data_IF_823649737968
#
_entry.id   IF_823649737968
#
_cell.length_a   1.000
_cell.length_b   1.000
_cell.length_c   1.000
_cell.angle_alpha   90.00
_cell.angle_beta   90.00
_cell.angle_gamma   90.00
#
_symmetry.space_group_name_H-M   'P 1'
#
loop_
_entity.id
_entity.type
_entity.pdbx_description
1 polymer ?
#
# COMPACT_ATOMS: atom_id res chain seq x y z
N UNK A 1 5.78 8.32 -10.77
CA UNK A 1 5.30 7.99 -9.49
C UNK A 1 4.16 9.09 -8.88
N UNK A 2 2.47 9.08 -8.79
CA UNK A 2 1.54 9.94 -8.15
C UNK A 2 1.26 10.19 -7.29
N UNK A 3 1.17 11.07 -6.27
CA UNK A 3 1.01 11.77 -5.46
C UNK A 3 0.47 10.68 -4.56
N UNK A 4 -0.42 9.81 -4.75
CA UNK A 4 -0.70 8.85 -3.97
C UNK A 4 -0.29 7.77 -3.64
N UNK A 5 0.47 7.54 -4.61
CA UNK A 5 1.35 6.11 -4.60
C UNK A 5 2.72 6.70 -3.67
N UNK A 6 3.31 8.17 -3.82
CA UNK A 6 3.96 8.19 -2.73
C UNK A 6 3.82 8.14 -1.61
N UNK A 7 2.75 8.61 -1.01
CA UNK A 7 2.14 9.05 0.05
C UNK A 7 1.67 7.19 0.55
N UNK A 8 1.37 6.40 -0.38
CA UNK A 8 1.36 4.99 -0.12
C UNK A 8 2.30 4.12 0.42
N UNK A 9 3.45 4.44 -0.05
CA UNK A 9 4.52 3.94 0.15
C UNK A 9 5.46 4.37 1.65
N UNK A 10 5.64 5.70 1.70
CA UNK A 10 5.46 6.54 2.88
C UNK A 10 4.52 5.92 4.20
N UNK A 11 3.45 5.64 3.88
CA UNK A 11 2.77 4.90 5.02
C UNK A 11 2.86 3.70 5.57
N UNK A 12 3.54 2.62 4.57
CA UNK A 12 3.62 1.54 4.50
C UNK A 12 5.50 1.52 4.94
N UNK A 13 6.72 2.34 4.71
CA UNK A 13 7.58 2.15 5.32
C UNK A 13 7.40 2.65 6.98
N UNK A 14 6.69 3.09 7.33
CA UNK A 14 6.36 3.94 8.61
C UNK A 14 5.29 2.48 9.48
N UNK A 15 4.47 2.09 9.02
CA UNK A 15 3.97 0.86 9.33
C UNK A 15 3.56 -0.01 8.00
N UNK A 16 3.98 -1.01 7.76
CA UNK A 16 4.03 -2.46 6.97
C UNK A 16 2.92 -2.96 6.82
N UNK A 17 1.81 -3.05 8.22
CA UNK A 17 0.61 -3.51 8.63
C UNK A 17 -0.65 -2.56 8.30
N UNK A 18 -0.86 -1.78 7.51
CA UNK A 18 -1.62 -1.48 7.09
C UNK A 18 -2.50 -1.47 5.86
N UNK A 19 -3.75 -1.29 6.33
CA UNK A 19 -4.50 -2.46 5.51
C UNK A 19 -4.89 -0.96 4.30
N UNK A 20 -5.96 -1.42 3.39
CA UNK A 20 -5.99 -0.41 2.25
C UNK A 20 -7.20 0.14 2.90
N UNK A 21 -8.16 -0.13 3.78
CA UNK A 21 -9.45 0.91 4.34
C UNK A 21 -8.71 2.10 5.17
N UNK A 22 -7.10 1.68 6.03
CA UNK A 22 -6.52 2.15 6.55
C UNK A 22 -5.97 3.60 5.86
N UNK A 23 -5.68 3.25 4.84
CA UNK A 23 -4.33 4.02 4.28
C UNK A 23 -5.59 5.13 3.36
N UNK A 24 -6.34 4.35 2.80
CA UNK A 24 -7.50 5.29 2.10
C UNK A 24 -7.99 6.53 3.18
N UNK A 25 -8.32 6.10 4.06
CA UNK A 25 -8.74 7.42 5.54
C UNK A 25 -7.38 8.37 5.50
N UNK A 26 -6.36 7.69 5.93
CA UNK A 26 -4.91 8.51 5.76
C UNK A 26 -4.84 9.30 4.97
N UNK A 27 -4.88 8.77 3.63
CA UNK A 27 -4.79 9.49 2.87
C UNK A 27 -6.14 10.36 1.94
N UNK A 28 -7.36 10.23 2.63
CA UNK A 28 -8.25 10.84 1.80
C UNK A 28 -8.76 10.26 0.34
N UNK A 29 -8.60 9.28 0.57
CA UNK A 29 -9.29 8.46 -0.92
C UNK A 29 -9.98 7.42 -0.78
N UNK A 30 -11.08 6.72 -1.73
CA UNK A 30 -11.07 5.67 -1.45
C UNK A 30 -10.36 4.18 -1.47
N UNK A 31 -10.82 3.50 -0.53
CA UNK A 31 -10.57 2.17 -0.58
C UNK A 31 -10.12 1.50 -2.05
N UNK A 32 -11.17 1.25 -3.05
CA UNK A 32 -11.02 1.37 -4.20
C UNK A 32 -9.46 1.87 -5.21
N UNK A 33 -9.07 2.94 -5.02
CA UNK A 33 -7.92 3.63 -5.29
C UNK A 33 -6.87 3.05 -4.84
N UNK A 34 -6.64 3.04 -3.30
CA UNK A 34 -5.72 2.08 -2.75
C UNK A 34 -5.68 0.62 -3.36
N UNK A 35 -6.29 -0.10 -3.73
CA UNK A 35 -6.19 -1.40 -4.60
C UNK A 35 -5.65 -1.24 -5.19
N UNK A 36 -6.39 -0.25 -5.99
CA UNK A 36 -5.49 -0.22 -7.92
C UNK A 36 -4.14 0.09 -7.67
N UNK A 37 -3.94 1.57 -6.40
CA UNK A 37 -2.53 1.26 -6.42
C UNK A 37 -1.67 0.42 -5.98
N UNK A 38 -2.35 -0.49 -5.31
CA UNK A 38 -1.29 -1.54 -4.43
C UNK A 38 -0.83 -2.54 -5.88
N UNK A 39 -1.89 -2.60 -6.74
CA UNK A 39 -1.78 -4.00 -7.48
C UNK A 39 -0.52 -3.08 -8.68
N UNK A 40 -0.48 -1.88 -8.83
CA UNK A 40 0.46 -0.77 -9.84
C UNK A 40 1.52 -0.96 -9.02
N UNK A 41 1.85 -0.53 -7.62
CA UNK A 41 3.31 -1.51 -6.89
C UNK A 41 4.07 -2.53 -6.84
N UNK A 42 3.01 -3.50 -7.35
CA UNK A 42 3.43 -4.89 -7.38
C UNK A 42 3.68 -4.98 -8.12
N UNK A 43 2.83 -4.78 -9.72
CA UNK A 43 3.48 -5.07 -10.95
C UNK A 43 4.54 -4.07 -11.32
N UNK A 44 5.25 -3.21 -10.11
CA UNK A 44 6.33 -2.09 -10.49
C UNK A 44 7.39 -2.87 -9.28
N UNK A 45 7.47 -3.70 -9.05
CA UNK A 45 7.96 -4.35 -8.12
C UNK A 45 8.53 -3.15 -6.78
N UNK A 46 7.29 -2.42 -6.31
CA UNK A 46 8.33 -1.36 -5.82
C UNK A 46 7.04 -1.65 -4.14
N UNK A 47 6.22 -2.90 -3.98
CA UNK A 47 5.66 -3.29 -2.66
C UNK A 47 5.98 -4.84 -3.17
N UNK A 48 5.69 -5.80 -1.95
CA UNK A 48 5.31 -7.07 -1.99
C UNK A 48 4.78 -7.20 -0.59
N UNK A 49 3.06 -8.34 -0.69
CA UNK A 49 3.06 -8.58 0.24
C UNK A 49 3.78 -9.67 1.01
N UNK A 50 3.61 -10.06 2.26
CA UNK A 50 4.31 -11.08 3.09
C UNK A 50 3.37 -11.35 4.35
N UNK A 51 3.13 -12.63 4.02
CA UNK A 51 2.28 -13.63 4.63
C UNK A 51 0.56 -13.70 4.43
N UNK A 52 -0.08 -13.90 5.45
CA UNK A 52 -1.36 -14.64 5.15
C UNK A 52 -2.44 -13.69 4.75
N UNK A 53 -3.28 -14.38 3.71
CA UNK A 53 -4.65 -13.48 3.39
C UNK A 53 -5.18 -12.76 4.67
N UNK A 54 -5.14 -12.98 5.56
CA UNK A 54 -5.82 -12.31 6.92
C UNK A 54 -4.84 -11.26 7.33
N UNK A 55 -3.07 -11.70 7.53
CA UNK A 55 -2.32 -10.61 7.95
C UNK A 55 -1.11 -10.64 7.49
N UNK A 56 -1.11 -10.49 6.22
CA UNK A 56 0.03 -10.15 5.70
C UNK A 56 0.22 -8.76 5.53
N UNK A 57 1.48 -8.22 6.20
CA UNK A 57 2.23 -7.29 5.94
C UNK A 57 2.25 -6.87 4.26
N UNK A 58 3.04 -5.30 4.29
CA UNK A 58 3.44 -5.02 2.80
C UNK A 58 4.72 -4.85 3.18
N UNK A 59 5.63 -5.02 2.46
CA UNK A 59 7.06 -4.97 1.95
C UNK A 59 7.19 -4.29 1.18
N UNK A 60 7.77 -2.65 1.20
CA UNK A 60 8.61 -1.68 0.43
C UNK A 60 10.32 -2.12 -0.17
N UNK A 61 10.00 -2.39 -1.24
CA UNK A 61 11.34 -3.17 -2.02
C UNK A 61 12.02 -1.70 -3.14
N UNK A 62 13.11 -1.80 -3.05
CA UNK A 62 13.50 -0.28 -3.76
C UNK A 62 13.75 -1.25 -5.32
#
# INVERSE_FOLDING_TARGET
>A
MNKTEKKVIELLIEIPSYNSQDLAEKIGVTKRTIERTFKILQEKKRIERIGSKRDGNWIVTK
#
